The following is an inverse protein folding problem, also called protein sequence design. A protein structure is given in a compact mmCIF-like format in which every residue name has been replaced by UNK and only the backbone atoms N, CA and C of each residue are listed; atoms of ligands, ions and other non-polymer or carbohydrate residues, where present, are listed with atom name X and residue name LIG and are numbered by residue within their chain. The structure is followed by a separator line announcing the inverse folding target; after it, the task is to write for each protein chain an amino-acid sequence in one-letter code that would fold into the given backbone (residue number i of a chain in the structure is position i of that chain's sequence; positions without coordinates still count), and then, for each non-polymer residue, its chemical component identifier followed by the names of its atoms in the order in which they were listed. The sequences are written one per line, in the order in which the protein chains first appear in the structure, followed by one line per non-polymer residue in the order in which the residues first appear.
data_IF_912621473363
#
_entry.id   IF_912621473363
#
_cell.length_a   1.000
_cell.length_b   1.000
_cell.length_c   1.000
_cell.angle_alpha   90.00
_cell.angle_beta   90.00
_cell.angle_gamma   90.00
#
_symmetry.space_group_name_H-M   'P 1'
#
loop_
_entity.id
_entity.type
_entity.pdbx_description
1 polymer ?
#
# COMPACT_ATOMS: atom_id res chain seq x y z
N UNK A 1 5.39 15.04 4.42
CA UNK A 1 4.62 13.55 5.24
C UNK A 1 4.98 12.59 3.81
N UNK A 2 4.47 11.63 4.22
CA UNK A 2 4.94 10.32 3.40
C UNK A 2 3.60 9.70 3.55
N UNK A 3 3.00 9.52 1.87
CA UNK A 3 1.08 8.85 1.88
C UNK A 3 1.69 7.48 1.05
N UNK A 4 1.04 6.54 1.81
CA UNK A 4 1.16 5.07 1.04
C UNK A 4 -0.23 4.82 0.36
N UNK A 5 -0.41 4.53 -0.88
CA UNK A 5 -1.81 4.57 -1.71
C UNK A 5 -1.71 3.42 -2.28
N UNK A 6 -2.40 2.53 -1.40
CA UNK A 6 -3.34 1.32 -2.21
C UNK A 6 -4.56 0.85 -2.90
N UNK A 7 -4.54 0.75 -4.15
CA UNK A 7 -5.81 0.94 -4.90
C UNK A 7 -6.22 -0.53 -5.14
N UNK A 8 -7.01 -0.82 -4.78
CA UNK A 8 -7.66 -2.72 -5.11
C UNK A 8 -8.45 -2.37 -6.51
N UNK A 9 -8.03 -3.20 -7.41
CA UNK A 9 -9.29 -3.25 -8.40
C UNK A 9 -9.74 -4.89 -8.24
N UNK A 10 -11.24 -4.54 -7.68
CA UNK A 10 -12.34 -5.93 -8.39
C UNK A 10 -12.80 -5.64 -9.17
N UNK A 11 -13.06 -7.05 -9.89
CA UNK A 11 -13.39 -6.76 -11.86
C UNK A 11 -14.54 -6.14 -11.75
N UNK A 12 -14.90 -5.30 -11.10
CA UNK A 12 -16.70 -3.83 -10.89
C UNK A 12 -16.54 -3.30 -9.96
N UNK A 13 -15.82 -2.35 -10.54
CA UNK A 13 -15.93 -0.45 -10.83
C UNK A 13 -16.03 0.14 -9.26
N UNK A 14 -15.30 -0.93 -8.22
CA UNK A 14 -15.15 -0.11 -6.68
C UNK A 14 -13.87 -0.15 -6.81
N UNK A 15 -13.43 1.18 -6.78
CA UNK A 15 -11.86 1.39 -6.51
C UNK A 15 -11.68 1.98 -5.35
N UNK A 16 -11.43 0.78 -3.96
CA UNK A 16 -11.40 0.68 -2.73
C UNK A 16 -9.75 1.22 -2.51
N UNK A 17 -9.59 2.73 -1.65
CA UNK A 17 -8.67 3.23 -1.32
C UNK A 17 -8.25 2.94 -0.05
N UNK A 18 -6.94 2.69 -0.35
CA UNK A 18 -6.51 2.18 1.52
C UNK A 18 -5.50 3.58 1.81
N UNK A 19 -5.11 4.74 2.54
CA UNK A 19 -4.28 5.08 2.67
C UNK A 19 -3.94 5.27 3.71
N UNK A 20 -2.06 4.88 3.84
CA UNK A 20 -1.42 5.17 4.80
C UNK A 20 -1.21 6.60 4.79
N UNK A 21 -1.02 7.72 5.28
CA UNK A 21 -0.89 8.83 6.06
C UNK A 21 -0.13 9.38 7.07
N UNK A 22 0.43 10.53 6.98
CA UNK A 22 1.53 11.17 8.06
C UNK A 22 2.78 10.07 8.39
N UNK A 23 2.99 9.22 7.70
CA UNK A 23 4.14 8.40 8.07
C UNK A 23 5.70 9.24 7.87
N UNK A 24 6.46 8.59 8.76
CA UNK A 24 7.79 9.24 8.68
C UNK A 24 8.62 8.48 7.33
N UNK A 25 9.20 9.13 6.74
CA UNK A 25 9.82 8.28 5.66
C UNK A 25 10.21 6.86 5.85
N UNK A 26 11.55 6.61 6.82
CA UNK A 26 11.33 5.07 7.32
C UNK A 26 10.93 4.53 7.14
N UNK A 27 9.96 4.32 8.30
CA UNK A 27 8.69 3.51 8.27
C UNK A 27 7.63 3.45 7.10
N UNK A 28 7.16 4.10 6.03
CA UNK A 28 6.71 4.31 5.04
C UNK A 28 7.36 3.59 4.06
N UNK A 29 9.04 3.61 4.06
CA UNK A 29 9.74 2.61 2.96
C UNK A 29 9.50 1.26 4.04
N UNK A 30 9.76 0.99 4.73
CA UNK A 30 9.53 -0.10 5.43
C UNK A 30 8.32 -0.77 5.19
N UNK A 31 7.35 -0.28 5.39
CA UNK A 31 6.02 -0.85 5.60
C UNK A 31 5.68 -1.20 3.38
N UNK A 32 6.15 -0.09 3.30
CA UNK A 32 6.14 -0.66 1.51
C UNK A 32 6.75 -1.92 1.26
N UNK A 33 8.18 -2.18 1.61
CA UNK A 33 9.03 -3.22 1.42
C UNK A 33 7.72 -4.35 1.77
N UNK A 34 7.50 -4.51 3.16
CA UNK A 34 6.89 -6.05 3.34
C UNK A 34 6.07 -5.75 2.80
N UNK A 35 4.98 -5.24 2.27
CA UNK A 35 3.77 -5.17 1.03
C UNK A 35 4.45 -6.18 -0.21
N UNK A 36 5.43 -5.27 -0.71
CA UNK A 36 5.79 -6.05 -2.00
C UNK A 36 6.41 -7.46 -1.77
N UNK A 37 7.13 -7.39 -0.50
CA UNK A 37 7.70 -8.95 -0.03
C UNK A 37 6.47 -10.00 -0.25
N UNK A 38 5.27 -9.61 0.82
CA UNK A 38 3.94 -10.38 0.87
C UNK A 38 3.25 -10.36 -0.59
N UNK A 39 2.83 -8.93 -1.11
CA UNK A 39 1.89 -8.92 -1.85
C UNK A 39 2.52 -8.93 -3.48
N UNK A 40 3.12 -9.23 -3.60
CA UNK A 40 4.39 -8.44 -5.29
C UNK A 40 4.42 -10.23 -5.94
N UNK A 41 3.97 -10.20 -6.98
CA UNK A 41 4.25 -11.56 -7.78
C UNK A 41 4.49 -10.89 -8.94
N UNK A 42 5.82 -11.72 -9.52
CA UNK A 42 6.52 -11.43 -11.11
C UNK A 42 5.69 -12.54 -11.92
N UNK A 43 4.88 -13.35 -10.88
CA UNK A 43 4.01 -13.89 -12.46
C UNK A 43 2.72 -13.97 -11.44
N UNK A 44 1.93 -14.48 -12.61
CA UNK A 44 0.38 -14.47 -12.21
C UNK A 44 -0.31 -16.09 -12.82
N UNK A 45 0.05 -16.63 -11.47
CA UNK A 45 -0.70 -17.56 -11.82
C UNK A 45 -2.23 -17.93 -12.66
N UNK A 46 -2.30 -18.69 -13.81
CA UNK A 46 -3.28 -18.75 -14.23
C UNK A 46 -4.76 -18.97 -13.34
N UNK A 47 -4.49 -19.89 -12.33
CA UNK A 47 -5.03 -19.99 -11.38
C UNK A 47 -5.76 -18.75 -10.87
N UNK A 48 -5.22 -17.61 -10.45
CA UNK A 48 -4.77 -16.39 -10.30
C UNK A 48 -6.11 -15.06 -10.90
N UNK A 49 -6.48 -15.80 -11.39
CA UNK A 49 -8.07 -15.00 -12.57
C UNK A 49 -8.61 -13.84 -11.64
N UNK A 50 -8.87 -14.58 -10.55
CA UNK A 50 -9.83 -14.09 -10.02
C UNK A 50 -9.71 -13.15 -8.76
N UNK A 51 -8.13 -13.19 -8.37
CA UNK A 51 -7.86 -12.35 -7.42
C UNK A 51 -8.20 -10.89 -7.65
N UNK A 52 -8.24 -9.95 -6.27
CA UNK A 52 -7.81 -8.67 -7.02
C UNK A 52 -6.80 -8.15 -7.23
N UNK A 53 -6.40 -7.14 -7.85
CA UNK A 53 -5.29 -6.80 -8.01
C UNK A 53 -5.04 -5.06 -7.67
N UNK A 54 -4.09 -5.13 -6.95
CA UNK A 54 -3.32 -4.10 -5.71
C UNK A 54 -2.31 -3.22 -6.37
N UNK A 55 -2.34 -2.21 -6.30
CA UNK A 55 -1.33 -0.89 -7.16
C UNK A 55 -1.16 -0.15 -5.77
N UNK A 56 0.46 -0.37 -5.53
CA UNK A 56 0.65 -0.22 -4.44
C UNK A 56 1.60 1.55 -4.64
N UNK A 57 1.33 2.23 -4.39
CA UNK A 57 2.18 4.01 -4.51
C UNK A 57 2.38 4.48 -3.14
N UNK A 58 4.24 4.64 -3.52
CA UNK A 58 4.42 5.55 -2.11
C UNK A 58 4.66 7.18 -2.41
N UNK A 59 4.44 8.18 -2.10
CA UNK A 59 4.29 9.22 -2.11
C UNK A 59 4.70 10.14 -1.17
N UNK A 60 6.21 11.37 -1.59
CA UNK A 60 6.45 12.23 -0.72
C UNK A 60 5.17 13.65 -1.22
N UNK A 61 4.90 13.95 0.03
CA UNK A 61 3.64 14.82 0.40
C UNK A 61 4.93 16.22 0.73
N UNK A 62 4.72 17.42 0.08
CA UNK A 62 5.51 18.80 0.28
C UNK A 62 4.74 19.88 0.13
N UNK A 63 5.40 21.08 0.76
CA UNK A 63 4.42 22.51 0.27
C UNK A 63 3.83 22.93 1.94
N UNK A 64 2.90 24.04 1.33
CA UNK A 64 2.09 24.80 2.22
C UNK A 64 0.91 23.64 1.95
N UNK A 65 -0.44 22.94 2.70
CA UNK A 65 -1.40 22.38 2.31
C UNK A 65 -1.01 21.30 1.07
N UNK A 66 -0.49 20.85 0.79
CA UNK A 66 0.32 19.59 0.32
C UNK A 66 -0.22 19.82 -1.55
N UNK A 67 0.25 20.55 -1.58
CA UNK A 67 0.55 21.26 -3.32
C UNK A 67 1.45 20.05 -4.03
N UNK A 68 2.81 19.54 -3.55
CA UNK A 68 3.64 19.02 -3.96
C UNK A 68 3.56 17.58 -3.94
N UNK A 69 3.21 16.91 -4.76
CA UNK A 69 3.53 15.19 -4.29
C UNK A 69 4.72 14.81 -5.53
N UNK A 70 5.51 13.91 -4.87
CA UNK A 70 6.08 13.02 -5.63
C UNK A 70 6.68 11.74 -5.40
N UNK A 71 6.53 10.92 -6.20
CA UNK A 71 6.93 9.35 -6.16
C UNK A 71 8.29 9.53 -5.53
N UNK A 72 8.07 8.22 -4.46
CA UNK A 72 9.34 7.81 -3.85
C UNK A 72 10.42 6.75 -4.52
N UNK A 73 8.81 5.88 -4.62
CA UNK A 73 9.32 4.55 -5.40
C UNK A 73 8.69 4.23 -6.13
N UNK A 74 8.91 3.29 -7.36
CA UNK A 74 7.84 2.79 -8.29
C UNK A 74 7.02 2.15 -7.71
N UNK A 75 6.01 2.41 -8.50
CA UNK A 75 4.81 2.13 -8.62
C UNK A 75 4.86 0.30 -8.84
N UNK A 76 4.01 -0.67 -8.21
CA UNK A 76 4.13 -1.87 -8.44
C UNK A 76 2.64 -2.26 -8.31
N UNK A 77 2.62 -3.14 -9.03
CA UNK A 77 1.09 -4.55 -9.31
C UNK A 77 1.45 -5.60 -7.84
N UNK A 78 0.58 -6.08 -7.32
CA UNK A 78 0.20 -7.04 -5.86
C UNK A 78 -1.06 -7.54 -6.55
N UNK A 79 -1.29 -8.89 -5.78
CA UNK A 79 -2.42 -9.79 -5.63
C UNK A 79 -2.72 -10.02 -4.41
N UNK A 80 -3.57 -9.81 -3.88
CA UNK A 80 -4.28 -10.08 -2.61
C UNK A 80 -6.19 -10.24 -2.69
N UNK A 81 -6.57 -11.13 -1.89
CA UNK A 81 -8.31 -10.69 -1.05
C UNK A 81 -8.01 -10.01 0.09
N UNK A 82 -9.54 -8.91 -0.04
CA UNK A 82 -9.27 -7.66 0.56
C UNK A 82 -9.07 -7.81 2.32
N UNK A 83 -9.44 -8.88 2.46
CA UNK A 83 -9.68 -9.34 3.87
C UNK A 83 -7.88 -9.94 4.30
N UNK A 84 -7.17 -9.96 3.41
CA UNK A 84 -5.65 -10.47 4.00
C UNK A 84 -5.11 -9.13 3.67
N UNK A 85 -5.44 -8.82 2.77
CA UNK A 85 -4.32 -6.86 2.50
C UNK A 85 -5.08 -6.00 3.93
N UNK A 86 -6.43 -5.86 4.77
CA UNK A 86 -6.24 -5.37 5.19
C UNK A 86 -6.07 -5.84 6.30
N UNK A 87 -5.96 -7.10 7.18
CA UNK A 87 -4.86 -7.31 8.14
C UNK A 87 -3.62 -7.41 8.31
N UNK A 88 -2.88 -7.82 7.03
CA UNK A 88 -1.62 -7.28 7.20
C UNK A 88 -1.62 -5.96 7.46
N UNK A 89 -2.15 -4.91 6.85
CA UNK A 89 -2.10 -3.44 6.95
C UNK A 89 -2.65 -3.06 8.24
N UNK A 90 -3.96 -3.84 8.76
CA UNK A 90 -3.92 -3.76 10.46
C UNK A 90 -2.88 -3.93 11.08
N UNK A 91 -2.15 -5.10 11.12
CA UNK A 91 -0.95 -5.83 12.21
C UNK A 91 0.23 -4.88 11.57
N UNK A 92 0.65 -4.79 10.63
CA UNK A 92 1.67 -3.49 10.39
C UNK A 92 1.51 -2.17 11.25
N UNK A 93 0.43 -1.47 11.01
CA UNK A 93 -0.14 -0.17 11.79
C UNK A 93 -0.43 -0.53 13.02
N UNK A 94 -0.30 -1.68 13.66
CA UNK A 94 -0.89 -1.74 14.97
C UNK A 94 0.18 -1.89 15.77
N UNK A 95 1.32 -2.72 15.46
CA UNK A 95 2.68 -2.70 15.40
C UNK A 95 3.51 -1.43 15.63
N UNK A 96 2.92 -0.14 14.30
CA UNK A 96 3.53 0.90 14.46
C UNK A 96 3.20 2.05 15.85
N UNK A 97 1.56 1.98 16.07
CA UNK A 97 0.65 2.23 17.08
C UNK A 97 1.01 1.98 18.28
N UNK A 98 1.77 0.74 18.42
CA UNK A 98 2.26 0.15 19.90
C UNK A 98 3.33 0.87 20.53
N UNK A 99 4.43 0.86 19.13
CA UNK A 99 5.98 1.21 19.86
C UNK A 99 5.85 2.21 20.02
N UNK A 100 4.92 3.49 20.20
CA UNK A 100 4.81 4.61 20.99
C UNK A 100 4.63 4.89 22.05
N UNK A 101 5.00 3.50 22.93
CA UNK A 101 4.97 3.52 24.32
C UNK A 101 6.27 3.15 25.37
#
# INVERSE_FOLDING_TARGET
MIELQLNVFDGGSTKKYLYLRKMDKVNAIEINRKIREQFYSFFIPAEQEILPIIQVQLWKIEGNRNQYRSFLEESYLGFSVKEKLVSFIEQELGDFNGKRS
#
